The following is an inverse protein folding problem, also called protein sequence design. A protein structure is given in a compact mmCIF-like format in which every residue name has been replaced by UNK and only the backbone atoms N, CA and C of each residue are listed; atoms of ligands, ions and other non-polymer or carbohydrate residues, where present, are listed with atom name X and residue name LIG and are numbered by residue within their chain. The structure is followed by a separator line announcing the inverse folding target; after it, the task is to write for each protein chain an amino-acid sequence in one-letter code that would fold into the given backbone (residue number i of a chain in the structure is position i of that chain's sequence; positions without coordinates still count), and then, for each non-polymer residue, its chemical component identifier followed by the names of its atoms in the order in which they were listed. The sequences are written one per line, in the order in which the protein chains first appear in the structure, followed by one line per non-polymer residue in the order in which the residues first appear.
data_IF_152405719574
#
_entry.id   IF_152405719574
#
_cell.length_a   1.000
_cell.length_b   1.000
_cell.length_c   1.000
_cell.angle_alpha   90.00
_cell.angle_beta   90.00
_cell.angle_gamma   90.00
#
_symmetry.space_group_name_H-M   'P 1'
#
loop_
_entity.id
_entity.type
_entity.pdbx_description
1 polymer ?
#
# COMPACT_ATOMS: atom_id res chain seq x y z
N UNK A 1 -13.88 -2.68 -1.76
CA UNK A 1 -13.94 -1.35 -1.86
C UNK A 1 -15.16 -0.90 -1.71
N UNK A 2 -16.20 -1.05 -1.90
CA UNK A 2 -17.67 -0.73 -1.49
C UNK A 2 -17.63 -0.12 0.19
N UNK A 3 -17.03 -1.16 0.85
CA UNK A 3 -17.02 -0.46 2.53
C UNK A 3 -16.08 0.27 2.61
N UNK A 4 -15.54 1.13 1.82
CA UNK A 4 -14.74 1.96 2.36
C UNK A 4 -15.31 3.44 1.90
N UNK A 5 -15.92 3.48 0.66
CA UNK A 5 -16.80 4.53 0.11
C UNK A 5 -17.86 4.59 1.16
N UNK A 6 -18.26 3.78 1.47
CA UNK A 6 -19.59 4.15 2.61
C UNK A 6 -18.87 4.58 3.72
N UNK A 7 -18.14 4.48 4.25
CA UNK A 7 -17.28 4.94 5.57
C UNK A 7 -17.11 6.52 5.00
N UNK A 8 -16.39 6.83 3.90
CA UNK A 8 -16.19 7.78 3.42
C UNK A 8 -17.65 8.74 4.08
N UNK A 9 -18.69 8.36 3.07
CA UNK A 9 -20.21 8.85 3.52
C UNK A 9 -20.56 9.49 4.38
N UNK A 10 -20.25 8.53 5.11
CA UNK A 10 -20.95 8.45 6.92
C UNK A 10 -20.50 9.46 7.74
N UNK A 11 -18.95 9.52 7.30
CA UNK A 11 -18.23 10.38 8.08
C UNK A 11 -18.55 12.19 7.28
N UNK A 12 -18.89 11.88 6.39
CA UNK A 12 -19.06 13.00 5.26
C UNK A 12 -20.42 13.98 5.97
N UNK A 13 -21.21 13.00 6.03
CA UNK A 13 -22.52 13.33 6.57
C UNK A 13 -23.14 13.61 7.81
N UNK A 14 -21.70 13.06 8.97
CA UNK A 14 -21.90 13.08 10.41
C UNK A 14 -21.00 14.53 10.31
N UNK A 15 -19.89 14.53 10.04
CA UNK A 15 -18.97 16.00 10.49
C UNK A 15 -18.53 16.70 9.17
N UNK A 16 -19.09 17.00 7.93
CA UNK A 16 -18.99 17.28 7.05
C UNK A 16 -17.85 17.75 6.29
N UNK A 17 -17.12 18.23 5.70
CA UNK A 17 -15.83 18.04 4.20
C UNK A 17 -14.93 17.50 5.17
N UNK A 18 -14.30 16.56 4.64
CA UNK A 18 -13.18 15.66 5.42
C UNK A 18 -11.82 16.40 5.27
N UNK A 19 -11.27 17.14 6.58
CA UNK A 19 -10.07 17.01 6.10
C UNK A 19 -8.92 16.25 5.14
N UNK A 20 -7.79 16.79 4.51
CA UNK A 20 -6.87 16.08 4.15
C UNK A 20 -6.19 14.95 4.60
N UNK A 21 -5.80 15.35 5.38
CA UNK A 21 -5.55 13.64 6.66
C UNK A 21 -6.51 12.14 6.50
N UNK A 22 -7.81 12.80 6.48
CA UNK A 22 -8.58 11.57 6.75
C UNK A 22 -8.62 11.22 5.38
N UNK A 23 -8.87 11.82 4.36
CA UNK A 23 -8.96 11.51 2.87
C UNK A 23 -7.40 10.82 3.07
N UNK A 24 -6.21 10.77 3.57
CA UNK A 24 -5.53 10.32 3.02
C UNK A 24 -5.21 9.12 3.90
N UNK A 25 -5.82 9.13 4.89
CA UNK A 25 -5.98 7.99 5.70
C UNK A 25 -6.93 6.61 5.23
N UNK A 26 -7.98 7.50 4.54
CA UNK A 26 -8.97 6.21 3.64
C UNK A 26 -7.69 6.16 2.69
N UNK A 27 -7.24 6.68 1.88
CA UNK A 27 -6.82 5.88 0.91
C UNK A 27 -5.40 5.04 1.11
N UNK A 28 -4.90 5.42 2.15
CA UNK A 28 -3.67 4.55 2.59
C UNK A 28 -4.53 3.33 3.38
N UNK A 29 -5.67 3.29 3.50
CA UNK A 29 -6.42 2.12 3.70
C UNK A 29 -6.91 1.35 2.76
N UNK A 30 -7.70 1.52 1.80
CA UNK A 30 -7.54 1.10 0.65
C UNK A 30 -6.42 0.45 -0.06
N UNK A 31 -5.09 0.82 0.25
CA UNK A 31 -4.14 0.66 -0.49
C UNK A 31 -3.60 -0.66 0.22
N UNK A 32 -3.53 -0.54 1.71
CA UNK A 32 -3.33 -1.52 2.44
C UNK A 32 -4.22 -3.15 1.62
N UNK A 33 -5.68 -3.05 2.40
CA UNK A 33 -6.67 -3.86 1.60
C UNK A 33 -6.09 -4.43 0.33
N UNK A 34 -5.32 -4.08 -0.68
CA UNK A 34 -5.16 -4.13 -1.63
C UNK A 34 -3.88 -5.09 -1.55
N UNK A 35 -2.95 -4.63 -1.18
CA UNK A 35 -1.94 -5.48 -1.03
C UNK A 35 -2.11 -6.93 -0.36
N UNK A 36 -2.79 -6.58 1.20
CA UNK A 36 -3.42 -8.14 1.38
C UNK A 36 -3.86 -9.12 0.86
N UNK A 37 -4.70 -8.62 0.01
CA UNK A 37 -5.33 -9.26 -1.03
C UNK A 37 -4.71 -10.31 -1.88
N UNK A 38 -3.42 -9.05 -2.06
CA UNK A 38 -2.66 -10.06 -2.71
C UNK A 38 -1.45 -10.47 -1.57
N UNK A 39 -1.33 -10.60 -0.71
CA UNK A 39 -0.76 -11.53 -0.04
C UNK A 39 0.46 -11.20 0.82
N UNK A 40 0.45 -9.58 0.89
CA UNK A 40 0.98 -8.89 2.11
C UNK A 40 0.41 -9.03 3.44
N UNK A 41 1.22 -9.14 4.67
CA UNK A 41 0.39 -9.36 5.99
C UNK A 41 1.36 -8.07 6.46
N UNK A 42 2.47 -7.34 6.41
CA UNK A 42 2.84 -5.86 7.05
C UNK A 42 3.58 -5.47 6.28
N UNK A 43 3.36 -4.01 6.14
CA UNK A 43 3.80 -2.70 5.20
C UNK A 43 4.38 -1.61 6.09
N UNK A 44 5.23 -1.31 6.11
CA UNK A 44 5.95 -0.34 6.84
C UNK A 44 6.59 0.65 5.64
N UNK A 45 6.38 2.12 5.64
CA UNK A 45 6.61 2.99 4.98
C UNK A 45 7.93 3.44 5.77
N UNK A 46 8.86 3.80 5.19
CA UNK A 46 10.47 4.44 5.69
C UNK A 46 10.33 5.78 4.50
N UNK A 47 11.31 6.89 4.90
CA UNK A 47 11.91 8.04 3.67
C UNK A 47 11.82 7.34 2.65
N UNK A 48 12.61 6.32 2.17
CA UNK A 48 13.23 5.95 1.19
C UNK A 48 13.04 4.33 0.58
N UNK A 49 12.10 4.05 1.48
CA UNK A 49 12.17 2.71 1.25
C UNK A 49 10.36 2.09 1.69
N UNK A 50 10.40 1.04 1.31
CA UNK A 50 8.65 0.06 1.67
C UNK A 50 9.43 -1.04 2.34
N UNK A 51 8.93 -1.56 3.19
CA UNK A 51 9.05 -2.97 3.61
C UNK A 51 7.74 -3.64 3.49
N UNK A 52 7.79 -4.83 2.75
CA UNK A 52 6.60 -5.73 2.64
C UNK A 52 7.06 -7.40 3.26
N UNK A 53 6.35 -7.85 4.27
CA UNK A 53 6.29 -8.83 4.91
C UNK A 53 5.20 -9.62 4.35
N UNK A 54 5.22 -10.85 4.05
CA UNK A 54 4.05 -11.24 3.03
C UNK A 54 4.08 -12.91 3.37
N UNK A 55 2.57 -13.57 3.07
CA UNK A 55 2.36 -14.61 3.83
C UNK A 55 2.99 -16.13 3.29
N UNK A 56 2.33 -16.52 2.35
CA UNK A 56 2.34 -17.80 1.38
C UNK A 56 3.37 -17.37 0.38
N UNK A 57 2.47 -16.26 -0.15
CA UNK A 57 3.48 -15.71 -1.96
C UNK A 57 2.66 -14.71 -1.85
N UNK A 58 3.19 -13.16 -2.74
CA UNK A 58 3.17 -12.30 -2.87
C UNK A 58 2.85 -12.01 -4.11
N UNK A 59 1.77 -11.51 -4.43
CA UNK A 59 0.98 -11.56 -5.79
C UNK A 59 1.55 -9.92 -6.53
N UNK A 60 3.06 -9.69 -7.18
CA UNK A 60 3.23 -8.56 -7.70
C UNK A 60 3.88 -8.42 -9.13
N UNK A 61 3.17 -7.60 -9.68
CA UNK A 61 3.52 -7.54 -11.07
C UNK A 61 4.68 -7.10 -10.95
N UNK A 62 5.95 -7.46 -11.36
CA UNK A 62 7.69 -8.03 -11.51
C UNK A 62 7.74 -6.38 -12.66
N UNK A 63 7.33 -6.09 -13.48
CA UNK A 63 7.21 -5.21 -14.64
C UNK A 63 7.08 -3.70 -13.80
N UNK A 64 5.38 -3.52 -13.28
CA UNK A 64 5.45 -2.59 -12.45
C UNK A 64 6.88 -2.54 -11.63
N UNK A 65 6.69 -3.39 -10.75
CA UNK A 65 7.67 -3.21 -9.90
C UNK A 65 8.87 -2.39 -10.47
N UNK A 66 9.56 -3.18 -11.14
CA UNK A 66 10.79 -2.71 -12.26
C UNK A 66 10.94 -1.44 -12.41
N UNK A 67 9.96 -0.51 -13.02
CA UNK A 67 8.95 0.63 -13.47
C UNK A 67 9.10 1.78 -12.34
N UNK A 68 8.38 0.69 -10.88
CA UNK A 68 8.58 2.06 -10.18
C UNK A 68 9.72 2.13 -9.01
N UNK A 69 9.83 1.20 -8.90
CA UNK A 69 10.58 1.05 -7.89
C UNK A 69 12.78 1.44 -8.35
N UNK A 70 13.33 1.72 -7.53
CA UNK A 70 14.90 2.64 -7.77
C UNK A 70 15.46 1.11 -7.83
N UNK A 71 15.27 0.32 -6.86
CA UNK A 71 15.97 -0.82 -6.76
C UNK A 71 14.91 -1.74 -5.53
N UNK A 72 15.09 -3.27 -5.23
CA UNK A 72 14.21 -3.93 -4.88
C UNK A 72 15.30 -4.93 -4.61
N UNK A 73 15.16 -5.41 -3.13
CA UNK A 73 15.47 -7.10 -2.80
C UNK A 73 14.93 -7.70 -2.30
N UNK A 74 15.01 -8.94 -2.19
CA UNK A 74 13.84 -9.88 -2.22
C UNK A 74 14.47 -11.16 -0.68
N UNK A 75 13.90 -11.55 -0.45
CA UNK A 75 14.09 -12.19 0.81
C UNK A 75 13.54 -13.50 0.87
N UNK A 76 12.94 -14.54 0.69
CA UNK A 76 12.53 -15.44 0.35
C UNK A 76 12.06 -16.40 1.45
N UNK A 77 13.22 -16.60 1.96
CA UNK A 77 13.38 -17.30 3.36
C UNK A 77 12.54 -16.82 4.75
N UNK A 78 12.85 -15.04 4.59
CA UNK A 78 12.46 -14.43 5.68
C UNK A 78 10.81 -13.64 5.16
N UNK A 79 10.29 -13.84 3.91
CA UNK A 79 9.16 -13.42 3.13
C UNK A 79 8.90 -11.55 3.28
N UNK A 80 10.40 -11.75 2.94
CA UNK A 80 10.45 -9.68 2.76
C UNK A 80 10.70 -9.47 1.42
N UNK A 81 9.86 -8.37 1.14
CA UNK A 81 10.32 -7.51 0.21
C UNK A 81 10.57 -5.95 0.54
N UNK A 82 11.78 -5.97 0.07
CA UNK A 82 12.52 -4.53 0.31
C UNK A 82 12.27 -3.63 -0.75
N UNK A 83 11.96 -3.00 -0.82
CA UNK A 83 11.55 -1.97 -2.46
C UNK A 83 12.47 -0.27 -1.75
N UNK A 84 13.14 -0.09 -3.11
CA UNK A 84 13.58 1.60 -2.41
C UNK A 84 13.27 2.59 -3.86
N UNK A 85 12.49 3.67 -3.10
CA UNK A 85 12.07 4.49 -3.62
C UNK A 85 12.26 6.01 -3.25
N UNK A 86 12.17 6.98 -3.79
CA UNK A 86 11.86 8.12 -3.06
C UNK A 86 11.02 8.48 -2.72
N UNK A 87 9.58 8.06 -3.30
CA UNK A 87 8.14 8.29 -2.70
C UNK A 87 7.60 7.24 -2.67
N UNK A 88 8.14 5.63 -1.37
CA UNK A 88 7.58 5.05 -1.35
C UNK A 88 6.13 4.62 -0.75
N UNK A 89 4.72 5.36 -0.97
CA UNK A 89 4.10 5.62 -0.66
C UNK A 89 2.97 5.62 -2.52
N UNK A 90 3.84 6.18 -3.19
CA UNK A 90 3.02 6.36 -4.72
C UNK A 90 3.60 4.96 -5.12
N UNK A 91 4.61 4.33 -4.91
CA UNK A 91 5.41 3.20 -5.35
C UNK A 91 4.36 2.18 -4.55
N UNK A 92 3.85 2.28 -3.62
CA UNK A 92 2.49 1.05 -3.26
C UNK A 92 1.44 1.10 -3.88
N UNK A 93 1.15 2.38 -3.85
CA UNK A 93 0.40 2.53 -4.88
C UNK A 93 0.46 1.95 -6.57
N UNK A 94 1.42 2.60 -6.91
CA UNK A 94 1.65 1.84 -8.46
C UNK A 94 1.12 0.66 -8.98
N UNK A 95 2.32 -0.34 -7.39
CA UNK A 95 2.14 -1.66 -7.54
C UNK A 95 0.86 -2.17 -7.17
N UNK A 96 -0.26 -2.09 -5.99
CA UNK A 96 -0.91 -2.47 -6.14
C UNK A 96 -2.30 -2.45 -6.47
N UNK A 97 -2.31 -1.12 -7.25
CA UNK A 97 -3.54 -0.57 -7.70
C UNK A 97 -3.16 -0.64 -9.32
#
# INVERSE_FOLDING_TARGET
MENIENIKKDIEDRFGVLPEEVINLLNYTKLRIAAYKKGAKNIEIYDNSLLIEYGKQLEIDILKLKKYAKRFNHFPEEKKLVIYARNPEKVLLKIFL
#
